data_IF_838977893385
#
_entry.id   IF_838977893385
#
_cell.length_a   1.000
_cell.length_b   1.000
_cell.length_c   1.000
_cell.angle_alpha   90.00
_cell.angle_beta   90.00
_cell.angle_gamma   90.00
#
_symmetry.space_group_name_H-M   'P 1'
#
loop_
_entity.id
_entity.type
_entity.pdbx_description
1 polymer ?
#
# COMPACT_ATOMS: atom_id res chain seq x y z
N UNK A 1 1.86 13.29 -7.12
CA UNK A 1 0.81 12.14 -6.02
C UNK A 1 1.53 10.64 -6.75
N UNK A 2 1.46 10.33 -7.54
CA UNK A 2 1.56 8.54 -7.78
C UNK A 2 3.25 8.47 -7.35
N UNK A 3 4.01 9.70 -7.63
CA UNK A 3 5.34 9.10 -7.03
C UNK A 3 5.71 8.68 -5.91
N UNK A 4 4.71 9.87 -5.02
CA UNK A 4 5.21 9.77 -3.56
C UNK A 4 4.61 8.50 -2.86
N UNK A 5 3.12 7.93 -3.17
CA UNK A 5 2.30 6.58 -2.93
C UNK A 5 3.22 5.65 -3.54
N UNK A 6 3.88 5.53 -4.43
CA UNK A 6 4.31 4.40 -4.96
C UNK A 6 6.14 4.24 -3.64
N UNK A 7 6.78 5.30 -3.40
CA UNK A 7 7.52 4.99 -2.53
C UNK A 7 6.55 4.88 -1.02
N UNK A 8 5.45 5.86 -0.56
CA UNK A 8 5.19 5.33 0.44
C UNK A 8 4.47 4.12 0.95
N UNK A 9 3.78 3.49 -0.01
CA UNK A 9 2.86 2.31 -0.09
C UNK A 9 3.69 1.42 -0.72
N UNK A 10 4.44 1.51 -1.51
CA UNK A 10 5.10 0.13 -2.77
C UNK A 10 6.42 -0.53 -1.64
N UNK A 11 7.20 1.02 -1.14
CA UNK A 11 8.51 0.78 -0.33
C UNK A 11 8.15 0.77 0.82
N UNK A 12 8.27 2.12 1.84
CA UNK A 12 8.05 2.13 3.20
C UNK A 12 7.35 1.51 3.49
N UNK A 13 5.97 1.20 3.46
CA UNK A 13 4.92 0.24 3.99
C UNK A 13 5.27 -1.07 3.61
N UNK A 14 5.63 -1.65 2.63
CA UNK A 14 5.62 -3.37 2.03
C UNK A 14 7.00 -3.53 3.41
N UNK A 15 7.52 -3.07 3.48
CA UNK A 15 9.26 -2.83 4.04
C UNK A 15 8.80 -3.19 5.23
N UNK A 16 7.88 -2.11 6.10
CA UNK A 16 7.74 -2.37 7.12
C UNK A 16 6.90 -3.35 7.74
N UNK A 17 5.75 -3.36 6.96
CA UNK A 17 5.02 -4.64 6.74
C UNK A 17 5.71 -5.84 7.22
N UNK A 18 6.50 -6.49 5.97
CA UNK A 18 7.74 -7.75 6.13
C UNK A 18 8.53 -7.77 7.43
N UNK A 19 8.70 -6.52 8.05
CA UNK A 19 9.46 -6.52 9.28
C UNK A 19 8.37 -6.94 10.12
N UNK A 20 7.19 -6.18 10.46
CA UNK A 20 6.42 -6.78 11.78
C UNK A 20 6.35 -8.04 11.47
N UNK A 21 5.80 -8.91 10.24
CA UNK A 21 5.76 -9.89 10.27
C UNK A 21 6.30 -10.65 10.94
N UNK A 22 8.09 -10.31 10.97
CA UNK A 22 9.13 -11.10 11.19
C UNK A 22 9.58 -10.74 12.88
N UNK A 23 9.43 -9.77 12.89
CA UNK A 23 9.51 -9.42 14.44
C UNK A 23 8.45 -10.23 15.13
N UNK A 24 6.95 -9.76 14.82
CA UNK A 24 5.88 -10.00 16.28
C UNK A 24 6.10 -11.72 16.56
N UNK A 25 5.69 -12.24 15.95
CA UNK A 25 6.05 -13.52 16.50
C UNK A 25 7.02 -13.82 17.22
N UNK A 26 8.25 -13.19 17.32
CA UNK A 26 9.90 -13.33 18.09
C UNK A 26 9.94 -12.68 19.07
N UNK A 27 8.80 -11.29 19.07
CA UNK A 27 8.76 -10.49 20.48
C UNK A 27 8.32 -10.96 21.43
N UNK A 28 6.85 -11.76 21.06
CA UNK A 28 5.82 -12.11 21.50
C UNK A 28 6.03 -13.87 21.84
N UNK A 29 7.54 -14.40 21.74
CA UNK A 29 7.95 -15.66 21.86
C UNK A 29 6.95 -16.86 21.52
N UNK A 30 6.50 -16.30 20.13
CA UNK A 30 5.31 -17.23 19.30
C UNK A 30 6.34 -17.94 17.99
N UNK A 31 5.88 -19.53 18.09
CA UNK A 31 6.60 -20.25 16.85
C UNK A 31 6.30 -19.38 16.01
N UNK A 32 5.12 -19.12 15.34
CA UNK A 32 4.85 -18.41 14.15
C UNK A 32 3.87 -17.16 14.42
N UNK A 33 3.45 -16.63 13.17
CA UNK A 33 2.16 -15.69 12.90
C UNK A 33 0.93 -16.45 12.94
N UNK A 34 -0.19 -15.94 13.48
CA UNK A 34 -1.17 -16.95 13.57
C UNK A 34 -2.09 -17.40 12.13
N UNK A 35 -1.62 -16.75 11.00
CA UNK A 35 -2.07 -17.38 9.81
C UNK A 35 -1.48 -16.89 8.84
N UNK A 36 -0.63 -17.79 7.46
CA UNK A 36 0.80 -17.16 6.98
C UNK A 36 -0.07 -16.86 5.66
N UNK A 37 -2.15 -17.42 5.31
CA UNK A 37 -2.23 -17.34 4.31
C UNK A 37 -3.01 -16.02 4.34
N UNK A 38 -3.24 -15.00 5.63
CA UNK A 38 -3.63 -13.86 5.22
C UNK A 38 -2.89 -13.20 5.41
N UNK A 39 -1.10 -13.87 5.63
CA UNK A 39 0.09 -12.88 5.01
C UNK A 39 -0.53 -12.99 3.48
N UNK A 40 -0.48 -13.79 2.67
CA UNK A 40 -0.54 -13.79 0.93
C UNK A 40 -1.46 -12.89 0.95
N UNK A 41 -3.08 -13.03 1.09
CA UNK A 41 -4.03 -12.19 1.43
C UNK A 41 -3.78 -10.62 1.22
N UNK A 42 -2.89 -10.34 2.35
CA UNK A 42 -2.34 -8.67 2.69
C UNK A 42 -1.68 -8.13 1.33
N UNK A 43 -0.51 -9.46 1.28
CA UNK A 43 0.33 -9.02 0.01
C UNK A 43 -0.18 -8.80 -1.08
N UNK A 44 -1.38 -9.48 -1.36
CA UNK A 44 -1.90 -9.37 -2.82
C UNK A 44 -2.61 -7.95 -2.87
N UNK A 45 -3.50 -7.85 -1.99
CA UNK A 45 -4.46 -6.70 -1.87
C UNK A 45 -3.67 -5.46 -1.56
N UNK A 46 -2.40 -5.22 -1.36
CA UNK A 46 -1.02 -4.27 -0.91
C UNK A 46 -1.14 -4.25 -2.64
N UNK A 47 -0.57 -5.56 -3.14
CA UNK A 47 0.12 -5.25 -4.31
C UNK A 47 -0.55 -4.80 -5.36
N UNK A 48 -1.75 -5.33 -5.52
CA UNK A 48 -2.84 -4.98 -6.02
C UNK A 48 -3.38 -3.62 -6.17
N UNK A 49 -3.21 -2.73 -4.82
CA UNK A 49 -3.94 -1.75 -4.46
C UNK A 49 -2.99 -0.76 -4.90
N UNK A 50 -1.57 -0.95 -4.66
CA UNK A 50 -0.24 0.12 -5.38
C UNK A 50 -0.56 0.12 -6.22
N UNK A 51 -0.58 -1.41 -7.42
CA UNK A 51 -0.48 -0.89 -9.04
C UNK A 51 -1.43 0.40 -9.64
N UNK A 52 -2.91 -0.11 -9.15
CA UNK A 52 -4.17 0.45 -9.41
C UNK A 52 -3.84 1.87 -9.03
N UNK A 53 -3.22 2.31 -7.62
CA UNK A 53 -2.74 3.65 -7.30
C UNK A 53 -1.95 4.52 -8.42
N UNK A 54 -0.62 3.72 -8.79
CA UNK A 54 0.27 4.22 -9.53
C UNK A 54 -0.15 4.30 -10.81
N UNK A 55 -0.94 3.57 -11.23
CA UNK A 55 -1.49 3.55 -12.69
C UNK A 55 -2.53 4.75 -13.12
N UNK A 56 -3.34 4.98 -12.04
CA UNK A 56 -4.48 6.36 -12.15
C UNK A 56 -3.80 6.96 -11.67
N UNK A 57 -2.74 7.47 -11.06
CA UNK A 57 -2.15 8.68 -10.78
C UNK A 57 -0.75 9.01 -11.82
N UNK A 58 -0.74 8.16 -12.83
CA UNK A 58 0.46 8.22 -13.98
C UNK A 58 -0.61 9.02 -15.24
N UNK A 59 -1.70 8.53 -15.26
CA UNK A 59 -2.89 8.49 -16.35
C UNK A 59 -3.03 10.39 -16.30
N UNK A 60 -3.28 10.42 -14.68
CA UNK A 60 -4.09 11.31 -14.01
C UNK A 60 -2.72 12.61 -14.36
N UNK A 61 -1.92 12.50 -13.91
CA UNK A 61 -0.61 13.25 -14.31
C UNK A 61 0.09 13.66 -15.95
N UNK A 62 -0.41 13.02 -17.03
CA UNK A 62 -0.04 13.02 -17.53
C UNK A 62 -0.67 14.06 -18.99
N UNK A 63 -2.08 13.04 -18.29
CA UNK A 63 -3.67 13.86 -19.15
C UNK A 63 -3.36 15.43 -18.35
N UNK A 64 -3.41 15.79 -17.12
CA UNK A 64 -3.79 17.26 -16.81
C UNK A 64 -2.13 17.85 -17.32
N UNK A 65 -1.21 17.57 -17.82
CA UNK A 65 0.08 17.59 -18.31
C UNK A 65 -0.23 18.42 -19.09
N UNK A 66 -0.97 17.34 -19.95
CA UNK A 66 -1.43 17.67 -21.54
C UNK A 66 -2.21 18.60 -21.97
N UNK A 67 -3.28 19.12 -21.01
CA UNK A 67 -4.44 19.35 -21.16
C UNK A 67 -3.99 20.95 -20.92
N UNK A 68 -3.04 21.24 -19.64
CA UNK A 68 -3.29 22.27 -19.57
C UNK A 68 -2.69 22.90 -20.29
N UNK A 69 -1.44 22.40 -21.16
CA UNK A 69 -0.43 22.96 -22.06
C UNK A 69 -0.75 22.99 -23.57
N UNK A 70 -2.25 22.25 -23.54
CA UNK A 70 -2.99 22.30 -24.91
C UNK A 70 -3.60 23.83 -25.81
N UNK A 71 -2.33 24.02 -26.95
CA UNK A 71 -3.27 25.16 -27.57
C UNK A 71 -3.44 24.44 -28.59
N UNK A 72 -4.68 25.70 -29.43
CA UNK A 72 -4.83 25.09 -30.80
C UNK A 72 -4.06 25.96 -31.66
N UNK A 73 -4.36 25.98 -33.27
CA UNK A 73 -3.60 26.43 -33.69
C UNK A 73 -3.57 28.20 -34.38
N UNK A 74 -3.91 28.54 -33.46
CA UNK A 74 -4.62 30.16 -32.92
C UNK A 74 -3.46 30.21 -32.02
N UNK A 75 -2.91 29.76 -30.82
CA UNK A 75 -2.48 29.68 -29.87
C UNK A 75 -3.19 29.95 -28.71
N UNK A 76 -4.80 30.01 -28.78
CA UNK A 76 -5.65 29.49 -27.73
C UNK A 76 -5.67 28.56 -26.85
N UNK A 77 -5.81 28.58 -25.60
CA UNK A 77 -6.04 26.75 -24.58
C UNK A 77 -7.22 26.45 -25.02
N UNK A 78 -6.95 24.83 -25.31
CA UNK A 78 -7.24 24.07 -25.70
C UNK A 78 -9.23 23.70 -24.26
N UNK A 79 -8.72 23.30 -23.05
CA UNK A 79 -9.49 22.91 -22.24
C UNK A 79 -9.38 24.12 -21.60
N UNK A 80 -10.58 24.26 -20.47
CA UNK A 80 -10.27 25.03 -19.21
C UNK A 80 -9.82 24.12 -18.09
N UNK A 81 -9.24 25.20 -17.26
CA UNK A 81 -9.44 24.31 -16.49
C UNK A 81 -10.45 23.17 -15.51
N UNK A 82 -11.58 23.92 -15.67
CA UNK A 82 -13.14 23.24 -14.94
C UNK A 82 -12.94 21.88 -15.81
N UNK A 83 -12.57 21.31 -17.37
CA UNK A 83 -12.50 20.50 -18.04
C UNK A 83 -11.67 19.32 -17.67
N UNK A 84 -10.33 19.70 -17.22
CA UNK A 84 -8.98 18.79 -16.63
C UNK A 84 -9.82 18.43 -15.33
N UNK A 85 -10.46 19.57 -14.28
CA UNK A 85 -11.34 18.74 -13.13
C UNK A 85 -12.28 17.11 -13.71
N UNK A 86 -12.83 17.60 -14.33
CA UNK A 86 -13.68 16.66 -14.45
C UNK A 86 -12.94 15.63 -15.29
N UNK A 87 -12.38 15.37 -16.28
CA UNK A 87 -11.67 14.35 -16.71
C UNK A 87 -10.53 13.66 -15.67
N UNK A 88 -10.47 14.06 -14.37
CA UNK A 88 -9.89 13.54 -13.81
C UNK A 88 -10.77 12.27 -12.71
N UNK A 89 -12.11 12.93 -13.14
CA UNK A 89 -13.08 12.23 -11.94
C UNK A 89 -12.97 10.13 -11.96
N UNK A 90 -12.39 9.86 -12.74
CA UNK A 90 -12.70 8.25 -12.66
C UNK A 90 -10.98 7.70 -12.18
N UNK A 91 -10.41 8.44 -12.48
CA UNK A 91 -9.02 8.16 -12.20
C UNK A 91 -9.53 8.49 -10.48
N UNK A 92 -9.88 8.87 -10.14
CA UNK A 92 -10.06 9.51 -8.69
C UNK A 92 -10.38 8.15 -8.02
N UNK A 93 -11.69 7.89 -8.45
CA UNK A 93 -12.44 6.29 -8.08
C UNK A 93 -11.46 5.48 -8.17
N UNK A 94 -10.40 5.01 -9.46
CA UNK A 94 -9.45 4.37 -9.55
C UNK A 94 -8.72 4.49 -8.26
N UNK A 95 -8.11 5.32 -7.84
CA UNK A 95 -6.86 5.68 -6.53
C UNK A 95 -7.72 5.57 -5.93
N UNK A 96 -9.42 5.90 -5.49
CA UNK A 96 -10.09 5.51 -3.74
C UNK A 96 -9.98 4.13 -3.68
N UNK A 97 -10.35 3.27 -4.90
CA UNK A 97 -10.16 2.34 -4.98
C UNK A 97 -8.98 0.61 -4.75
N UNK A 98 -7.94 1.82 -5.38
CA UNK A 98 -6.89 1.23 -4.64
C UNK A 98 -6.44 1.20 -3.31
N UNK A 99 -6.47 2.39 -3.11
CA UNK A 99 -6.14 2.79 -1.47
C UNK A 99 -6.69 2.04 -0.57
N UNK A 100 -8.28 1.60 -1.24
CA UNK A 100 -9.41 1.05 -0.07
C UNK A 100 -8.60 -0.88 0.07
N UNK A 101 -8.31 -0.94 -1.04
CA UNK A 101 -8.06 -2.58 -0.93
C UNK A 101 -6.51 -2.39 0.04
N UNK A 102 -5.50 -1.42 -0.77
CA UNK A 102 -4.55 -1.40 0.79
C UNK A 102 -4.66 -1.25 1.95
N UNK A 103 -5.59 -0.21 2.59
CA UNK A 103 -6.34 -0.29 3.63
C UNK A 103 -6.62 -1.70 4.31
N UNK A 104 -8.10 -2.28 3.64
CA UNK A 104 -7.81 -3.83 3.91
C UNK A 104 -6.64 -4.84 4.56
N UNK A 105 -5.97 -4.54 3.33
CA UNK A 105 -4.89 -5.63 3.60
C UNK A 105 -4.46 -5.03 4.77
N UNK A 106 -3.78 -3.80 5.32
CA UNK A 106 -3.78 -3.86 6.06
C UNK A 106 -4.36 -3.76 7.58
N UNK A 107 -5.44 -3.63 7.78
CA UNK A 107 -6.54 -4.37 8.48
C UNK A 107 -6.42 -5.57 8.50
N UNK A 108 -6.57 -6.72 7.22
CA UNK A 108 -5.96 -8.08 7.70
C UNK A 108 -4.63 -8.51 8.67
N UNK A 109 -3.80 -7.34 8.26
CA UNK A 109 -2.41 -7.63 9.00
C UNK A 109 -2.55 -7.23 10.49
N UNK A 110 -3.48 -5.90 10.90
CA UNK A 110 -3.72 -5.57 12.08
C UNK A 110 -4.21 -7.40 12.92
N UNK A 111 -5.56 -7.59 12.37
CA UNK A 111 -6.35 -8.88 12.79
C UNK A 111 -4.95 -10.16 13.43
N UNK A 112 -4.24 -10.44 12.19
CA UNK A 112 -3.13 -11.30 12.16
C UNK A 112 -2.03 -11.09 12.94
N UNK A 113 -1.80 -9.78 13.58
CA UNK A 113 -0.71 -9.56 14.58
C UNK A 113 -1.41 -9.80 15.95
N UNK A 114 -2.66 -9.40 16.36
CA UNK A 114 -3.47 -9.06 17.01
C UNK A 114 -3.95 -10.62 17.90
N UNK A 115 -4.29 -11.59 16.73
CA UNK A 115 -4.44 -13.14 16.82
C UNK A 115 -2.82 -13.64 17.42
N UNK A 116 -2.09 -13.22 16.74
CA UNK A 116 -0.65 -13.85 17.25
C UNK A 116 -0.52 -13.53 18.68
N UNK A 117 -0.72 -12.24 19.28
CA UNK A 117 -0.16 -11.64 20.59
C UNK A 117 -1.47 -12.40 21.23
N UNK A 118 -2.84 -12.18 20.82
CA UNK A 118 -3.64 -12.41 22.20
C UNK A 118 -3.71 -14.36 22.43
N UNK A 119 -3.36 -15.46 21.67
CA UNK A 119 -3.10 -16.46 21.38
C UNK A 119 -2.69 -17.55 22.59
N UNK A 120 -3.35 -17.88 23.40
CA UNK A 120 -2.47 -18.67 24.66
C UNK A 120 -2.44 -19.78 24.68
N UNK A 121 -1.00 -19.85 25.06
CA UNK A 121 -0.20 -20.97 24.43
C UNK A 121 1.21 -21.21 24.26
N UNK A 122 2.11 -21.35 24.85
CA UNK A 122 3.34 -21.95 24.77
C UNK A 122 4.04 -20.84 24.07
N UNK A 123 4.40 -19.60 25.36
CA UNK A 123 5.47 -18.65 25.00
C UNK A 123 6.44 -19.79 25.12
N UNK A 124 7.63 -19.98 24.02
CA UNK A 124 8.95 -20.70 24.45
C UNK A 124 9.67 -19.81 24.92
N UNK A 125 10.50 -20.36 25.56
CA UNK A 125 11.54 -19.62 26.53
C UNK A 125 12.52 -18.77 25.45
N UNK A 126 12.88 -18.13 25.63
CA UNK A 126 13.78 -17.42 25.17
C UNK A 126 15.26 -18.32 24.57
N UNK A 127 16.00 -18.83 23.77
CA UNK A 127 17.18 -19.35 23.82
C UNK A 127 17.84 -18.07 23.98
N UNK A 128 18.74 -18.55 25.18
CA UNK A 128 19.52 -17.04 25.30
C UNK A 128 20.28 -16.97 24.01
N UNK A 129 20.93 -15.53 23.74
CA UNK A 129 22.21 -15.22 23.04
C UNK A 129 23.20 -15.81 22.75
N UNK A 130 23.42 -16.75 22.25
CA UNK A 130 25.01 -17.27 21.73
C UNK A 130 25.74 -16.13 21.76
N UNK A 131 26.71 -15.83 22.87
CA UNK A 131 27.70 -14.90 22.51
C UNK A 131 28.68 -15.18 20.94
N UNK A 132 28.54 -14.84 20.67
CA UNK A 132 29.76 -14.35 19.50
C UNK A 132 31.07 -14.47 19.90
N UNK A 133 31.88 -15.60 20.36
CA UNK A 133 33.20 -15.96 19.64
C UNK A 133 33.78 -15.43 18.28
#
# INVERSE_FOLDING_TARGET
IGHVHSGALGWNGMITFGALYYLVPKLWKRERLYSLSLVSWHFWLATIGIVLYAASMWVTGIMEGLMWRQVDAQGFLVNSFADTVGAKFPMYVVRGTGGLMYLTGALIMCYNLWMTVRKVGAAKPAAAAVAAE
#
